data_IF_354224511538
#
_entry.id   IF_354224511538
#
_cell.length_a   1.000
_cell.length_b   1.000
_cell.length_c   1.000
_cell.angle_alpha   90.00
_cell.angle_beta   90.00
_cell.angle_gamma   90.00
#
_symmetry.space_group_name_H-M   'P 1'
#
loop_
_entity.id
_entity.type
_entity.pdbx_description
1 polymer ?
#
# COMPACT_ATOMS: atom_id res chain seq x y z
N UNK A 1 41.91 27.70 29.35
CA UNK A 1 42.29 26.73 28.20
C UNK A 1 41.29 26.47 27.49
N UNK A 2 41.06 27.16 26.18
CA UNK A 2 39.91 27.64 24.91
C UNK A 2 39.93 26.31 24.85
N UNK A 3 38.30 25.82 24.28
CA UNK A 3 38.11 24.61 23.82
C UNK A 3 38.70 24.31 22.18
N UNK A 4 39.29 22.98 22.16
CA UNK A 4 39.29 22.33 20.87
C UNK A 4 37.83 22.60 19.84
N UNK A 5 36.92 22.78 19.17
CA UNK A 5 36.13 22.82 18.29
C UNK A 5 36.83 21.87 17.36
N UNK A 6 35.98 20.92 17.50
CA UNK A 6 35.83 19.54 15.96
C UNK A 6 35.17 20.56 14.57
N UNK A 7 36.81 19.98 13.97
CA UNK A 7 36.25 20.58 12.42
C UNK A 7 35.58 19.54 11.85
N UNK A 8 34.53 19.40 11.69
CA UNK A 8 33.43 18.73 10.89
C UNK A 8 34.02 18.73 9.17
N UNK A 9 34.71 17.83 8.50
CA UNK A 9 35.01 17.59 7.36
C UNK A 9 33.26 17.98 6.31
N UNK A 10 32.98 18.47 6.32
CA UNK A 10 31.53 18.75 5.62
C UNK A 10 32.12 19.79 3.92
N UNK A 11 32.30 18.51 3.69
CA UNK A 11 32.65 18.87 1.42
C UNK A 11 31.47 20.05 1.43
N UNK A 12 31.15 21.49 0.99
CA UNK A 12 30.23 22.08 0.62
C UNK A 12 30.29 21.50 -0.87
N UNK A 13 29.44 20.98 -1.19
CA UNK A 13 28.76 21.10 -2.43
C UNK A 13 28.35 22.07 -2.57
N UNK A 14 28.88 22.67 -4.09
CA UNK A 14 28.88 23.55 -5.17
C UNK A 14 26.98 23.38 -5.52
N UNK A 15 26.26 24.64 -5.52
CA UNK A 15 25.10 24.98 -5.81
C UNK A 15 24.94 23.89 -7.23
N UNK A 16 25.42 23.64 -7.96
CA UNK A 16 26.18 22.97 -9.66
C UNK A 16 26.48 21.72 -9.69
N UNK A 17 26.86 20.99 -8.51
CA UNK A 17 27.35 19.96 -8.07
C UNK A 17 26.66 18.76 -8.65
N UNK A 18 26.60 18.31 -9.91
CA UNK A 18 25.50 17.06 -10.03
C UNK A 18 26.33 15.99 -9.18
N UNK A 19 25.78 14.82 -8.86
CA UNK A 19 25.43 13.45 -8.35
C UNK A 19 25.99 13.08 -9.30
N UNK A 20 26.92 11.66 -9.28
CA UNK A 20 27.40 11.03 -10.25
C UNK A 20 26.10 10.53 -10.99
N UNK A 21 24.99 9.90 -10.53
CA UNK A 21 23.91 9.31 -11.73
C UNK A 21 23.88 10.43 -12.74
N UNK A 22 23.54 11.86 -11.94
CA UNK A 22 23.24 12.74 -12.85
C UNK A 22 24.14 13.47 -14.13
N UNK A 23 25.45 12.93 -13.96
CA UNK A 23 26.87 13.59 -14.36
C UNK A 23 26.43 12.42 -15.53
N UNK A 24 26.25 10.67 -14.83
CA UNK A 24 26.47 9.94 -15.82
C UNK A 24 25.41 10.20 -16.90
N UNK A 25 24.10 10.21 -16.47
CA UNK A 25 23.03 10.81 -17.42
C UNK A 25 23.26 11.73 -18.22
N UNK A 26 23.85 13.15 -17.97
CA UNK A 26 24.27 14.25 -18.54
C UNK A 26 25.03 14.07 -19.72
N UNK A 27 26.12 13.33 -19.12
CA UNK A 27 27.01 12.52 -20.51
C UNK A 27 27.37 11.40 -21.18
N UNK A 28 26.74 10.67 -20.89
CA UNK A 28 26.70 9.06 -21.43
C UNK A 28 25.22 8.96 -22.34
N UNK A 29 24.26 9.49 -21.79
CA UNK A 29 22.33 9.54 -22.67
C UNK A 29 22.58 9.95 -24.01
N UNK A 30 23.59 10.83 -24.53
CA UNK A 30 23.91 11.28 -25.53
C UNK A 30 24.33 10.12 -26.47
N UNK A 31 25.00 9.61 -26.01
CA UNK A 31 25.54 8.46 -26.87
C UNK A 31 24.71 6.43 -26.47
N UNK A 32 23.89 6.94 -25.55
CA UNK A 32 22.76 5.77 -25.73
C UNK A 32 21.88 6.12 -27.08
N UNK A 33 21.74 7.13 -27.54
CA UNK A 33 20.62 7.40 -28.66
C UNK A 33 20.19 8.67 -28.22
N UNK A 34 20.09 9.11 -27.60
CA UNK A 34 19.27 10.10 -26.63
C UNK A 34 19.47 11.97 -27.38
N UNK A 35 18.29 12.40 -28.18
CA UNK A 35 16.88 12.39 -27.97
C UNK A 35 16.51 12.02 -29.57
N UNK A 36 16.96 11.24 -29.83
CA UNK A 36 16.94 10.79 -31.66
C UNK A 36 16.03 9.42 -31.41
N UNK A 37 16.84 8.39 -30.97
CA UNK A 37 16.29 7.29 -30.49
C UNK A 37 15.06 6.89 -29.81
N UNK A 38 14.02 6.59 -30.59
CA UNK A 38 12.63 6.92 -29.93
C UNK A 38 12.26 5.95 -28.48
N UNK A 39 13.45 4.83 -28.37
CA UNK A 39 13.06 3.86 -27.26
C UNK A 39 13.77 4.38 -26.34
N UNK A 40 15.03 5.24 -26.36
CA UNK A 40 15.62 5.82 -25.34
C UNK A 40 14.80 6.80 -24.48
N UNK A 41 15.23 6.65 -23.03
CA UNK A 41 14.16 7.46 -22.61
C UNK A 41 15.27 8.59 -21.77
N UNK A 42 14.78 10.10 -21.29
CA UNK A 42 15.45 11.08 -20.59
C UNK A 42 16.08 10.54 -19.23
N UNK A 43 15.41 9.54 -18.91
CA UNK A 43 15.54 8.92 -17.89
C UNK A 43 16.76 7.52 -17.10
N UNK A 44 17.01 7.20 -18.29
CA UNK A 44 18.15 6.42 -19.02
C UNK A 44 19.41 6.32 -17.61
N UNK A 45 20.02 5.55 -17.60
CA UNK A 45 21.32 6.39 -17.01
C UNK A 45 22.01 4.74 -17.24
N UNK A 46 22.74 4.43 -18.41
CA UNK A 46 23.81 3.68 -18.38
C UNK A 46 25.14 4.49 -19.02
N UNK A 47 26.37 4.22 -19.18
CA UNK A 47 27.66 4.72 -18.72
C UNK A 47 28.73 4.45 -18.28
N UNK A 48 29.85 5.06 -17.93
CA UNK A 48 30.83 5.25 -17.84
C UNK A 48 31.22 5.95 -16.41
N UNK A 49 31.88 5.70 -15.83
CA UNK A 49 32.64 6.61 -14.33
C UNK A 49 33.88 5.88 -13.89
N UNK A 50 34.42 7.09 -14.19
CA UNK A 50 36.28 7.13 -13.78
C UNK A 50 36.38 7.39 -12.56
N UNK A 51 36.60 5.83 -11.81
CA UNK A 51 36.78 5.95 -10.31
C UNK A 51 38.01 5.17 -9.49
N UNK A 52 37.99 5.09 -8.68
CA UNK A 52 38.84 3.68 -7.76
C UNK A 52 38.04 3.05 -7.39
N UNK A 53 37.73 1.55 -7.32
CA UNK A 53 37.06 0.79 -6.69
C UNK A 53 37.86 0.31 -5.76
N UNK A 54 37.26 -0.23 -4.47
CA UNK A 54 38.31 -0.58 -3.28
C UNK A 54 39.44 -2.18 -3.71
N UNK A 55 40.20 -1.68 -3.62
CA UNK A 55 41.30 -3.09 -3.57
C UNK A 55 42.03 -2.71 -5.13
N UNK A 56 41.51 -2.30 -5.99
CA UNK A 56 42.77 -1.74 -7.13
C UNK A 56 43.50 -0.34 -6.48
N UNK A 57 44.64 -0.77 -7.39
CA UNK A 57 45.86 0.65 -6.93
C UNK A 57 45.58 2.41 -7.96
N UNK A 58 45.07 1.77 -8.66
CA UNK A 58 44.39 2.97 -9.36
C UNK A 58 43.03 3.68 -10.27
N UNK A 59 42.73 4.39 -10.66
CA UNK A 59 41.89 4.93 -10.88
C UNK A 59 41.64 3.97 -12.55
N UNK A 60 40.27 3.96 -13.18
CA UNK A 60 39.53 3.32 -14.19
C UNK A 60 38.49 3.49 -14.55
N UNK A 61 38.34 3.12 -15.74
CA UNK A 61 36.37 3.51 -16.66
C UNK A 61 36.04 2.57 -16.15
N UNK A 62 35.21 2.15 -15.65
CA UNK A 62 34.04 1.03 -15.38
C UNK A 62 33.07 1.68 -16.59
N UNK A 63 32.21 0.34 -16.71
CA UNK A 63 30.65 0.69 -17.34
C UNK A 63 29.49 0.52 -15.77
N UNK A 64 28.97 1.10 -15.81
CA UNK A 64 28.04 1.98 -14.44
C UNK A 64 26.53 1.82 -15.63
N UNK A 65 25.47 1.58 -14.32
CA UNK A 65 24.36 2.12 -14.39
C UNK A 65 23.80 2.87 -13.15
N UNK A 66 22.61 3.21 -13.40
CA UNK A 66 22.12 4.47 -12.53
C UNK A 66 20.89 3.22 -11.71
N UNK A 67 20.96 3.29 -10.20
CA UNK A 67 19.92 2.74 -9.46
C UNK A 67 19.58 4.14 -8.08
N UNK A 68 18.65 4.40 -8.33
CA UNK A 68 17.76 5.65 -7.35
C UNK A 68 19.01 6.96 -7.75
N UNK A 69 19.88 6.89 -6.65
CA UNK A 69 20.89 8.02 -6.41
C UNK A 69 21.79 7.54 -6.46
N UNK A 70 22.49 5.93 -6.73
CA UNK A 70 23.85 5.85 -6.68
C UNK A 70 24.52 4.81 -8.33
N UNK A 71 25.47 5.59 -8.60
CA UNK A 71 26.04 4.47 -10.12
C UNK A 71 26.74 3.55 -9.57
N UNK A 72 25.67 2.06 -9.91
CA UNK A 72 26.19 0.68 -9.73
C UNK A 72 27.02 -0.01 -10.79
N UNK A 73 28.04 -0.26 -10.10
CA UNK A 73 29.24 -0.82 -11.72
C UNK A 73 28.52 -2.48 -12.14
N UNK A 74 28.00 -2.35 -13.77
CA UNK A 74 27.91 -3.22 -14.41
C UNK A 74 28.75 -4.60 -14.51
N UNK A 75 29.69 -4.34 -14.15
CA UNK A 75 31.09 -5.77 -14.09
C UNK A 75 32.31 -4.75 -13.15
N UNK A 76 32.99 -5.84 -12.49
CA UNK A 76 33.94 -5.13 -11.78
C UNK A 76 35.29 -5.14 -12.67
N UNK A 77 35.18 -5.29 -13.92
CA UNK A 77 36.08 -4.81 -15.27
C UNK A 77 36.28 -3.64 -15.35
N UNK A 78 37.63 -3.33 -14.98
CA UNK A 78 38.37 -1.74 -15.32
C UNK A 78 38.80 -1.21 -16.71
N UNK A 79 38.83 -0.46 -17.34
CA UNK A 79 39.43 -0.11 -18.84
C UNK A 79 39.90 0.53 -19.02
N UNK A 80 41.41 1.12 -19.39
CA UNK A 80 42.06 2.03 -19.33
C UNK A 80 41.27 2.96 -20.19
N UNK A 81 40.56 3.08 -21.48
CA UNK A 81 40.45 4.18 -22.47
C UNK A 81 38.25 3.77 -21.62
N UNK A 82 37.72 5.00 -22.01
CA UNK A 82 36.35 5.09 -21.66
C UNK A 82 35.26 4.43 -22.75
N UNK A 83 36.08 4.56 -24.02
CA UNK A 83 35.59 3.72 -25.07
C UNK A 83 35.25 2.11 -24.79
N UNK A 84 36.18 2.01 -24.19
CA UNK A 84 35.81 0.04 -23.81
C UNK A 84 34.75 0.33 -23.00
N UNK A 85 34.77 0.81 -21.69
CA UNK A 85 33.72 0.73 -20.58
C UNK A 85 32.61 1.15 -21.41
N UNK A 86 32.39 2.06 -22.08
CA UNK A 86 31.27 2.64 -23.08
C UNK A 86 30.65 1.14 -23.39
N UNK A 87 31.31 1.09 -24.58
CA UNK A 87 30.77 -0.42 -25.46
C UNK A 87 30.22 -1.29 -24.34
N UNK A 88 30.66 -1.62 -22.91
CA UNK A 88 30.38 -2.62 -22.54
C UNK A 88 28.81 -2.14 -21.78
N UNK A 89 28.97 -0.30 -21.28
CA UNK A 89 27.42 -0.07 -20.96
C UNK A 89 26.46 -0.04 -21.98
N UNK A 90 27.51 0.06 -23.38
CA UNK A 90 25.79 0.41 -24.78
C UNK A 90 25.39 -1.10 -24.79
N UNK A 91 26.30 -2.39 -24.85
CA UNK A 91 25.58 -3.56 -24.44
C UNK A 91 24.82 -3.75 -23.63
N UNK A 92 24.73 -3.95 -22.88
CA UNK A 92 24.45 -4.20 -21.72
C UNK A 92 22.88 -3.44 -21.98
N UNK A 93 22.72 -2.37 -22.26
CA UNK A 93 21.84 -0.89 -22.24
C UNK A 93 20.48 -1.84 -23.39
N UNK A 94 21.30 -2.59 -24.59
CA UNK A 94 20.59 -2.69 -25.75
C UNK A 94 19.91 -4.10 -25.28
N UNK A 95 20.30 -4.63 -24.44
CA UNK A 95 19.65 -6.30 -23.66
C UNK A 95 18.80 -5.72 -23.45
N UNK A 96 18.70 -4.15 -22.53
CA UNK A 96 17.56 -4.07 -22.14
C UNK A 96 16.38 -3.60 -22.52
N UNK A 97 16.84 -2.95 -23.59
CA UNK A 97 16.02 -1.90 -24.98
C UNK A 97 15.13 -3.48 -25.47
N UNK A 98 16.14 -4.79 -25.78
CA UNK A 98 15.86 -5.20 -26.12
C UNK A 98 14.50 -6.31 -25.35
N UNK A 99 14.53 -6.10 -24.18
CA UNK A 99 13.52 -6.91 -23.60
C UNK A 99 12.50 -6.06 -23.23
N UNK A 100 12.69 -4.45 -22.84
CA UNK A 100 11.44 -3.55 -23.09
C UNK A 100 10.64 -3.45 -24.77
N UNK A 101 11.41 -4.26 -25.33
CA UNK A 101 10.55 -4.21 -26.92
C UNK A 101 9.56 -5.47 -26.91
N UNK A 102 10.17 -6.48 -26.06
CA UNK A 102 9.62 -8.03 -25.95
C UNK A 102 8.50 -8.06 -25.01
N UNK A 103 8.13 -6.84 -24.53
CA UNK A 103 7.52 -6.73 -22.99
C UNK A 103 5.73 -6.16 -23.43
N UNK A 104 5.90 -5.47 -24.97
CA UNK A 104 4.74 -4.63 -25.17
C UNK A 104 4.70 -3.62 -24.82
N UNK A 105 5.11 -2.87 -23.39
CA UNK A 105 5.30 -1.55 -22.49
C UNK A 105 5.17 -0.13 -23.52
N UNK A 106 4.44 0.20 -24.20
CA UNK A 106 3.86 1.67 -24.19
C UNK A 106 4.28 2.09 -22.75
N UNK A 107 5.45 3.38 -22.94
CA UNK A 107 6.08 4.26 -22.38
C UNK A 107 4.97 5.51 -21.90
N UNK A 108 3.88 4.98 -21.97
CA UNK A 108 3.36 6.31 -21.51
C UNK A 108 3.53 5.90 -19.83
N UNK A 109 3.81 6.76 -18.60
CA UNK A 109 3.84 6.78 -17.44
C UNK A 109 1.83 6.80 -17.21
N UNK A 110 1.74 5.55 -17.11
CA UNK A 110 0.27 5.35 -16.97
C UNK A 110 0.21 6.17 -15.46
N UNK A 111 -0.38 6.89 -15.03
CA UNK A 111 -0.91 7.68 -14.10
C UNK A 111 -1.90 6.87 -13.14
N UNK A 112 -1.43 6.58 -11.97
CA UNK A 112 -2.26 6.36 -11.05
C UNK A 112 -4.02 6.51 -11.57
N UNK A 113 -4.93 5.05 -11.59
CA UNK A 113 -6.16 5.78 -12.01
C UNK A 113 -6.42 7.18 -10.88
N UNK A 114 -6.83 7.84 -11.27
CA UNK A 114 -7.62 9.10 -11.19
C UNK A 114 -8.37 8.53 -10.04
N UNK A 115 -8.46 7.90 -8.80
CA UNK A 115 -9.94 8.06 -8.23
C UNK A 115 -10.95 9.22 -8.11
N UNK A 116 -12.14 9.02 -8.40
CA UNK A 116 -13.03 10.37 -8.20
C UNK A 116 -12.76 11.34 -7.17
N UNK A 117 -12.15 12.17 -8.16
CA UNK A 117 -12.04 13.89 -6.94
C UNK A 117 -13.35 14.05 -6.86
N UNK A 118 -13.51 14.73 -5.85
CA UNK A 118 -14.76 15.43 -5.13
C UNK A 118 -16.24 16.07 -6.11
N UNK A 119 -15.17 16.28 -7.59
CA UNK A 119 -15.61 16.82 -8.65
C UNK A 119 -16.38 15.64 -9.51
N UNK A 120 -16.34 14.41 -9.72
CA UNK A 120 -16.74 13.41 -10.16
C UNK A 120 -18.04 12.81 -9.23
N UNK A 121 -19.00 12.60 -9.64
CA UNK A 121 -19.90 12.00 -8.81
C UNK A 121 -19.80 10.67 -8.48
N UNK A 122 -19.26 10.02 -7.23
CA UNK A 122 -18.67 8.78 -6.60
C UNK A 122 -20.46 8.10 -6.57
N UNK A 123 -20.34 7.00 -7.47
CA UNK A 123 -21.42 6.11 -7.83
C UNK A 123 -22.07 5.38 -6.71
N UNK A 124 -22.89 5.66 -6.39
CA UNK A 124 -23.74 4.80 -4.91
C UNK A 124 -24.86 4.31 -5.36
N UNK A 125 -25.20 3.05 -5.70
CA UNK A 125 -26.65 2.37 -5.45
C UNK A 125 -26.48 1.39 -4.49
N UNK A 126 -28.00 1.12 -3.49
CA UNK A 126 -27.76 0.61 -2.11
C UNK A 126 -28.99 1.09 -1.52
N UNK A 127 -29.26 0.89 -0.31
CA UNK A 127 -30.48 1.22 0.50
C UNK A 127 -30.32 2.78 0.60
N UNK A 128 -31.44 3.60 0.94
CA UNK A 128 -30.96 5.21 1.08
C UNK A 128 -31.61 5.62 2.39
N UNK A 129 -30.58 5.35 2.77
CA UNK A 129 -29.95 5.52 4.52
C UNK A 129 -30.80 6.96 4.83
N UNK A 130 -30.38 7.63 4.51
CA UNK A 130 -31.09 9.22 4.35
C UNK A 130 -32.71 9.29 4.12
N UNK A 131 -33.35 8.75 3.52
CA UNK A 131 -34.72 9.05 2.95
C UNK A 131 -34.73 10.62 2.26
N UNK A 132 -33.79 10.74 1.20
CA UNK A 132 -33.45 12.10 1.18
C UNK A 132 -33.11 13.16 2.08
N UNK A 133 -32.51 13.06 2.80
CA UNK A 133 -32.50 14.09 3.88
C UNK A 133 -31.22 14.20 4.23
N UNK A 134 -30.47 15.44 3.90
CA UNK A 134 -28.78 15.54 4.19
C UNK A 134 -28.43 15.51 5.79
N UNK A 135 -27.44 14.57 6.33
CA UNK A 135 -26.92 14.69 7.51
C UNK A 135 -26.27 15.80 8.28
N UNK A 136 -26.97 16.04 9.15
CA UNK A 136 -25.78 17.31 10.21
C UNK A 136 -24.72 16.48 10.89
N UNK A 137 -23.64 17.16 11.19
CA UNK A 137 -22.71 16.44 12.12
C UNK A 137 -22.96 16.38 13.55
N UNK A 138 -24.24 16.39 14.32
CA UNK A 138 -24.68 15.88 15.52
C UNK A 138 -25.47 14.73 14.91
N UNK A 139 -26.24 14.48 14.29
CA UNK A 139 -26.62 13.49 13.68
C UNK A 139 -25.90 12.25 13.54
N UNK A 140 -24.91 12.63 12.60
CA UNK A 140 -23.32 11.76 12.41
C UNK A 140 -22.90 11.11 13.78
N UNK A 141 -22.73 12.22 14.61
CA UNK A 141 -22.44 11.48 15.88
C UNK A 141 -22.90 10.86 16.54
N UNK A 142 -24.64 11.27 16.86
CA UNK A 142 -25.44 10.15 17.41
C UNK A 142 -25.54 8.74 16.83
N UNK A 143 -25.38 8.53 15.53
CA UNK A 143 -25.44 7.81 14.90
C UNK A 143 -24.30 6.46 14.86
N UNK A 144 -23.22 7.28 14.96
CA UNK A 144 -21.78 6.73 14.83
C UNK A 144 -20.95 6.65 15.87
N UNK A 145 -21.11 7.70 16.66
CA UNK A 145 -20.57 8.17 17.83
C UNK A 145 -19.13 7.77 18.08
N UNK A 146 -18.74 8.46 16.65
CA UNK A 146 -17.33 9.01 16.61
C UNK A 146 -16.78 9.41 17.89
N UNK A 147 -15.49 9.76 18.20
CA UNK A 147 -14.67 10.68 19.51
C UNK A 147 -14.73 12.19 19.18
N UNK A 148 -15.00 12.84 17.82
CA UNK A 148 -15.08 13.71 17.41
C UNK A 148 -14.61 13.66 15.60
N UNK A 149 -15.33 14.54 15.47
CA UNK A 149 -15.29 14.68 13.52
C UNK A 149 -14.86 16.44 13.63
N UNK A 150 -13.83 16.68 12.64
CA UNK A 150 -13.08 17.43 12.33
C UNK A 150 -13.20 17.81 10.77
N UNK A 151 -13.41 19.38 10.44
CA UNK A 151 -13.51 19.26 9.10
C UNK A 151 -12.14 20.65 8.89
N UNK A 152 -11.24 20.16 7.85
CA UNK A 152 -10.21 21.18 7.73
C UNK A 152 -10.80 22.30 7.02
N UNK A 153 -9.43 23.40 7.05
CA UNK A 153 -10.12 24.90 6.11
C UNK A 153 -10.22 25.07 5.05
N UNK A 154 -9.85 23.76 3.91
CA UNK A 154 -9.98 24.16 2.70
C UNK A 154 -11.23 23.48 2.18
N UNK A 155 -12.34 23.30 3.10
CA UNK A 155 -13.62 22.57 2.70
C UNK A 155 -14.86 23.68 2.47
N UNK A 156 -15.49 23.95 1.35
CA UNK A 156 -16.62 25.17 1.26
C UNK A 156 -17.81 24.17 2.10
N UNK A 157 -18.97 24.93 2.52
CA UNK A 157 -19.95 24.72 3.58
C UNK A 157 -20.69 23.75 2.53
N UNK A 158 -20.61 24.02 1.42
CA UNK A 158 -21.25 22.86 0.22
C UNK A 158 -21.13 21.18 0.20
N UNK A 159 -19.30 22.04 0.13
CA UNK A 159 -18.64 20.61 -0.34
C UNK A 159 -18.61 19.56 1.25
N UNK A 160 -18.37 20.41 2.40
CA UNK A 160 -18.63 19.16 3.63
C UNK A 160 -20.34 19.04 3.81
N UNK A 161 -21.33 19.25 3.26
CA UNK A 161 -22.33 18.61 3.52
C UNK A 161 -22.40 17.32 2.39
N UNK A 162 -21.86 17.57 1.23
CA UNK A 162 -21.83 15.97 0.24
C UNK A 162 -20.44 15.10 0.75
N UNK A 163 -19.80 15.75 1.52
CA UNK A 163 -18.71 14.50 1.83
C UNK A 163 -19.45 14.20 2.71
N UNK A 164 -19.92 14.35 4.22
CA UNK A 164 -20.29 14.24 5.51
C UNK A 164 -21.95 13.03 4.35
N UNK A 165 -22.19 13.48 3.94
CA UNK A 165 -23.59 12.86 3.38
C UNK A 165 -22.97 11.56 2.95
N UNK A 166 -22.14 11.42 1.85
CA UNK A 166 -21.32 10.31 0.99
C UNK A 166 -20.71 9.36 2.06
N UNK A 167 -19.78 9.84 2.83
CA UNK A 167 -19.40 9.40 4.58
C UNK A 167 -20.36 8.50 5.48
N UNK A 168 -21.46 9.34 5.28
CA UNK A 168 -22.67 8.70 6.25
C UNK A 168 -23.04 7.32 5.28
N UNK A 169 -23.33 7.39 4.66
CA UNK A 169 -23.88 6.61 3.50
C UNK A 169 -22.78 5.25 3.67
N UNK A 170 -21.49 5.55 3.37
CA UNK A 170 -20.25 4.60 3.34
C UNK A 170 -20.34 4.21 4.88
N UNK A 171 -20.22 4.60 5.69
CA UNK A 171 -19.78 3.65 6.89
C UNK A 171 -21.44 3.13 7.11
N UNK A 172 -22.81 3.38 7.19
CA UNK A 172 -23.81 2.52 6.83
C UNK A 172 -23.71 1.37 6.11
N UNK A 173 -23.53 1.47 4.59
CA UNK A 173 -23.23 0.29 4.59
C UNK A 173 -22.04 -0.47 4.57
N UNK A 174 -21.10 0.36 4.87
CA UNK A 174 -19.93 -0.86 6.00
C UNK A 174 -20.15 -1.36 6.81
N UNK A 175 -21.05 -1.11 7.78
CA UNK A 175 -21.74 -1.61 9.09
C UNK A 175 -22.95 -2.44 8.62
N UNK A 176 -23.23 -2.33 7.44
CA UNK A 176 -24.58 -3.23 7.28
C UNK A 176 -23.80 -4.83 6.70
N UNK A 177 -22.80 -4.19 5.98
CA UNK A 177 -22.01 -6.18 5.14
C UNK A 177 -21.21 -6.31 7.13
N UNK A 178 -21.02 -5.36 7.65
CA UNK A 178 -20.30 -6.17 8.84
C UNK A 178 -21.00 -7.21 9.31
N UNK A 179 -22.42 -6.91 9.42
CA UNK A 179 -23.48 -7.24 10.11
C UNK A 179 -23.29 -6.64 11.99
N UNK A 180 -23.07 -5.51 11.87
CA UNK A 180 -22.89 -4.91 13.72
C UNK A 180 -23.51 -3.13 13.30
N UNK A 181 -23.55 -3.09 14.65
CA UNK A 181 -24.35 -1.77 14.38
C UNK A 181 -23.37 -0.46 14.11
N UNK A 182 -24.39 0.62 13.67
CA UNK A 182 -23.53 2.00 12.96
C UNK A 182 -22.22 2.08 14.05
N UNK A 183 -22.78 2.35 15.25
CA UNK A 183 -21.33 2.68 16.11
C UNK A 183 -19.97 1.72 16.48
N UNK A 184 -20.27 0.68 15.15
CA UNK A 184 -18.69 0.19 14.57
C UNK A 184 -18.19 0.75 13.68
N UNK A 185 -18.67 1.43 12.59
CA UNK A 185 -17.99 2.42 12.28
C UNK A 185 -16.92 3.33 12.83
N UNK A 186 -17.29 3.08 14.10
CA UNK A 186 -15.87 4.18 15.01
C UNK A 186 -15.48 3.22 16.14
N UNK A 187 -15.77 2.44 16.04
CA UNK A 187 -15.09 1.13 17.00
C UNK A 187 -15.48 1.10 18.31
N UNK A 188 -16.63 1.52 18.67
CA UNK A 188 -17.07 1.69 19.49
C UNK A 188 -17.32 3.04 19.91
N UNK A 189 -16.79 4.04 19.52
CA UNK A 189 -16.19 5.43 19.45
C UNK A 189 -14.85 5.49 20.11
N UNK A 190 -14.09 4.98 19.69
CA UNK A 190 -12.60 5.02 19.75
C UNK A 190 -12.24 5.54 18.54
N UNK A 191 -12.50 5.90 17.43
CA UNK A 191 -12.12 6.90 16.13
C UNK A 191 -12.87 7.91 16.22
N UNK A 192 -11.82 8.89 16.04
CA UNK A 192 -12.31 9.98 15.26
C UNK A 192 -11.95 10.36 13.93
N UNK A 193 -12.64 11.09 12.68
CA UNK A 193 -12.91 11.41 11.39
C UNK A 193 -12.66 12.35 11.20
N UNK A 194 -11.81 12.52 9.97
CA UNK A 194 -11.22 14.12 9.92
C UNK A 194 -11.28 14.21 8.30
N UNK A 195 -12.05 15.45 7.83
CA UNK A 195 -12.16 15.88 6.62
C UNK A 195 -11.32 16.81 6.29
N UNK A 196 -10.44 16.41 4.91
CA UNK A 196 -10.15 18.09 4.29
C UNK A 196 -9.00 18.57 4.94
N UNK A 197 -8.20 18.01 5.83
CA UNK A 197 -7.53 18.66 6.82
C UNK A 197 -5.89 19.34 6.32
N UNK A 198 -5.54 18.68 5.19
CA UNK A 198 -4.25 19.03 4.44
C UNK A 198 -4.21 18.93 3.15
N UNK A 199 -4.22 20.27 2.59
CA UNK A 199 -4.00 20.67 1.49
C UNK A 199 -2.66 20.15 0.58
N UNK A 200 -2.27 19.08 1.27
CA UNK A 200 -0.76 18.76 0.35
C UNK A 200 -0.87 18.04 -0.15
N UNK A 201 -0.40 17.35 -1.67
CA UNK A 201 -0.59 16.44 -2.06
C UNK A 201 -0.03 14.83 -1.95
N UNK A 202 0.27 15.16 -1.26
CA UNK A 202 1.18 13.67 -0.42
C UNK A 202 0.79 12.57 0.08
N UNK A 203 -0.53 12.33 0.14
CA UNK A 203 -1.16 11.44 1.09
C UNK A 203 -2.28 10.69 0.72
N UNK A 204 -3.07 9.74 -0.01
CA UNK A 204 -4.39 9.72 0.05
C UNK A 204 -5.15 9.36 1.69
N UNK A 205 -6.16 8.70 1.60
CA UNK A 205 -6.57 8.94 3.37
C UNK A 205 -5.69 7.78 3.54
N UNK A 206 -5.62 8.25 5.48
CA UNK A 206 -4.70 7.37 5.92
C UNK A 206 -5.24 7.53 7.55
N UNK A 207 -5.20 6.06 8.10
CA UNK A 207 -5.72 5.78 9.50
C UNK A 207 -4.03 6.37 10.40
N UNK A 208 -4.44 7.63 11.22
CA UNK A 208 -3.72 7.54 12.18
C UNK A 208 -3.22 6.94 13.57
N UNK A 209 -2.97 5.88 13.55
CA UNK A 209 -3.13 5.20 14.83
C UNK A 209 -3.16 5.85 16.49
N UNK A 210 -1.73 6.77 16.51
CA UNK A 210 -1.31 7.36 17.12
C UNK A 210 -2.63 8.75 18.05
N UNK A 211 -3.55 8.67 16.98
CA UNK A 211 -4.79 9.63 17.39
C UNK A 211 -5.90 8.98 17.64
N UNK A 212 -6.06 7.50 17.05
CA UNK A 212 -7.18 6.89 16.71
C UNK A 212 -8.06 7.95 15.46
N UNK A 213 -7.39 8.21 14.32
CA UNK A 213 -8.31 9.04 13.61
C UNK A 213 -8.27 8.97 12.07
N UNK A 214 -8.96 8.35 11.39
CA UNK A 214 -9.26 8.05 10.02
C UNK A 214 -9.30 9.79 9.49
N UNK A 215 -8.09 10.24 8.71
CA UNK A 215 -8.35 11.00 7.61
C UNK A 215 -8.60 10.61 5.97
N UNK A 216 -9.53 11.28 5.85
CA UNK A 216 -10.38 11.25 4.24
C UNK A 216 -9.88 12.57 4.09
N UNK A 217 -9.07 12.64 2.27
CA UNK A 217 -8.59 13.48 1.72
C UNK A 217 -9.83 14.05 0.48
N UNK A 218 -9.01 15.34 0.28
CA UNK A 218 -10.36 15.53 -0.63
C UNK A 218 -10.21 15.14 -2.30
N UNK A 219 -9.38 15.21 -2.38
CA UNK A 219 -8.80 13.95 -4.18
C UNK A 219 -8.77 12.65 -4.16
N UNK A 220 -8.65 12.29 -2.56
CA UNK A 220 -8.06 10.89 -2.90
C UNK A 220 -8.48 10.03 -2.09
N UNK A 221 -9.32 10.11 -0.67
CA UNK A 221 -10.08 9.68 0.28
C UNK A 221 -11.36 8.96 -0.33
N UNK A 222 -11.93 9.78 -1.37
CA UNK A 222 -13.34 8.82 -1.50
C UNK A 222 -12.43 7.34 -2.62
N UNK A 223 -13.34 6.22 -1.73
CA UNK A 223 -12.95 4.94 -2.72
C UNK A 223 -11.84 4.30 -1.82
N UNK A 224 -11.26 5.04 -0.57
CA UNK A 224 -10.07 4.32 0.17
C UNK A 224 -10.72 3.81 1.65
N UNK A 225 -12.18 4.49 1.96
CA UNK A 225 -12.50 4.43 3.65
C UNK A 225 -12.80 2.99 3.67
N UNK A 226 -12.82 1.83 3.11
CA UNK A 226 -13.05 0.60 3.46
C UNK A 226 -11.28 0.47 3.95
N UNK A 227 -10.51 0.61 3.36
CA UNK A 227 -9.17 0.35 3.25
C UNK A 227 -8.38 1.06 4.73
N UNK A 228 -8.85 1.94 4.82
CA UNK A 228 -8.77 2.91 5.77
C UNK A 228 -9.49 2.52 7.21
N UNK A 229 -10.57 1.80 7.46
CA UNK A 229 -11.22 1.44 8.25
C UNK A 229 -10.25 0.08 8.31
N UNK A 230 -10.14 -1.02 7.56
CA UNK A 230 -9.30 -2.29 7.77
C UNK A 230 -7.91 -1.86 8.57
N UNK A 231 -7.51 -1.06 8.55
CA UNK A 231 -6.56 -0.45 9.09
C UNK A 231 -6.35 0.21 10.73
N UNK A 232 -7.88 0.17 10.88
CA UNK A 232 -8.19 0.39 12.02
C UNK A 232 -8.80 -0.24 13.44
N UNK A 233 -9.39 -1.37 12.20
CA UNK A 233 -9.95 -2.68 13.02
C UNK A 233 -8.99 -3.29 12.77
N UNK A 234 -8.08 -3.75 12.19
CA UNK A 234 -6.69 -4.50 13.21
C UNK A 234 -5.49 -3.64 14.05
N UNK A 235 -5.45 -2.45 14.21
CA UNK A 235 -4.91 -2.14 15.36
C UNK A 235 -6.09 -1.78 16.65
N UNK A 236 -7.31 -2.10 16.39
CA UNK A 236 -8.45 -1.96 17.96
C UNK A 236 -8.41 -3.26 18.16
N UNK A 237 -8.34 -4.79 17.25
CA UNK A 237 -8.17 -6.03 17.32
C UNK A 237 -7.06 -5.93 18.31
N UNK A 238 -5.88 -5.32 18.10
CA UNK A 238 -4.67 -5.72 18.74
C UNK A 238 -4.86 -5.09 19.89
N UNK A 239 -4.84 -3.74 20.32
CA UNK A 239 -5.32 -3.33 21.24
C UNK A 239 -5.94 -4.07 22.33
N UNK A 240 -7.38 -4.30 21.56
CA UNK A 240 -8.57 -4.64 22.66
C UNK A 240 -7.65 -6.66 23.14
N UNK A 241 -7.08 -6.87 22.17
CA UNK A 241 -6.63 -8.43 22.67
C UNK A 241 -5.36 -8.21 23.55
N UNK A 242 -4.88 -6.96 23.86
CA UNK A 242 -3.22 -6.81 24.59
C UNK A 242 -2.19 -7.22 23.64
N UNK A 243 -1.84 -7.85 22.38
CA UNK A 243 -1.30 -7.98 21.99
C UNK A 243 0.29 -7.01 22.56
N UNK A 244 1.34 -7.53 21.96
CA UNK A 244 2.51 -6.36 21.90
C UNK A 244 2.75 -5.94 20.65
N UNK A 245 1.98 -6.21 19.47
CA UNK A 245 1.62 -5.32 18.44
C UNK A 245 1.05 -4.31 18.27
N UNK A 246 1.81 -3.74 17.66
CA UNK A 246 0.37 -1.84 17.03
C UNK A 246 -0.70 -2.69 16.25
N UNK A 247 -0.68 -3.80 15.66
CA UNK A 247 -1.57 -4.34 14.55
C UNK A 247 -1.54 -6.02 15.18
N UNK A 248 -2.97 -6.21 14.62
CA UNK A 248 -3.19 -8.00 14.94
C UNK A 248 -2.35 -8.58 14.13
N UNK A 249 -2.43 -8.09 12.70
CA UNK A 249 -2.13 -8.78 11.51
C UNK A 249 -0.19 -9.10 12.01
N UNK A 250 0.11 -8.07 12.28
CA UNK A 250 1.85 -8.18 12.80
C UNK A 250 1.89 -9.38 14.32
N UNK A 251 0.79 -9.59 14.77
CA UNK A 251 1.00 -10.77 15.78
C UNK A 251 1.39 -12.51 14.97
N UNK A 252 0.39 -12.04 13.36
CA UNK A 252 0.77 -13.86 13.01
C UNK A 252 1.82 -13.71 11.73
N UNK A 253 1.93 -12.25 11.37
CA UNK A 253 3.11 -12.41 10.38
C UNK A 253 3.73 -11.61 10.63
N UNK A 254 5.19 -11.80 10.19
CA UNK A 254 6.60 -10.94 10.62
C UNK A 254 7.52 -10.82 9.41
N UNK A 255 7.61 -9.62 9.00
CA UNK A 255 8.37 -9.55 8.02
C UNK A 255 10.10 -9.28 8.21
N UNK A 256 10.67 -10.50 7.44
CA UNK A 256 12.07 -10.32 7.90
C UNK A 256 13.06 -10.41 6.83
N UNK A 257 14.04 -9.98 6.95
CA UNK A 257 15.28 -9.36 6.18
C UNK A 257 14.53 -8.68 5.15
N UNK A 258 13.74 -7.31 5.75
CA UNK A 258 13.62 -6.68 4.42
C UNK A 258 12.30 -6.55 3.60
N UNK A 259 12.08 -8.15 2.89
CA UNK A 259 10.91 -8.18 2.12
C UNK A 259 10.12 -9.44 2.41
N UNK A 260 10.56 -10.65 3.21
CA UNK A 260 10.25 -12.14 3.01
C UNK A 260 9.10 -12.16 4.30
N UNK A 261 7.99 -12.23 4.33
CA UNK A 261 7.04 -12.62 5.24
C UNK A 261 6.93 -13.52 6.04
N UNK A 262 6.77 -14.16 6.72
CA UNK A 262 6.60 -15.66 7.95
C UNK A 262 5.47 -15.64 8.89
N UNK A 263 4.58 -16.57 8.58
CA UNK A 263 3.72 -17.00 9.44
C UNK A 263 4.66 -17.26 11.01
N UNK A 264 3.94 -16.69 12.21
CA UNK A 264 4.65 -16.72 13.26
C UNK A 264 4.29 -18.24 13.84
N UNK A 265 5.14 -18.92 14.76
CA UNK A 265 4.74 -20.26 14.96
C UNK A 265 4.07 -20.75 15.71
N UNK A 266 2.98 -20.10 16.32
CA UNK A 266 1.97 -20.11 17.09
C UNK A 266 0.74 -20.66 16.61
N UNK A 267 0.29 -21.97 17.20
CA UNK A 267 -0.76 -22.75 16.98
C UNK A 267 -2.19 -22.60 17.80
N UNK A 268 -3.39 -22.87 16.68
CA UNK A 268 -4.56 -22.88 17.80
C UNK A 268 -4.94 -22.85 19.19
N UNK A 269 -4.22 -24.19 19.42
CA UNK A 269 -4.35 -24.81 20.78
C UNK A 269 -3.35 -23.49 21.93
N UNK A 270 -2.31 -22.92 21.48
CA UNK A 270 -1.58 -21.82 21.95
C UNK A 270 -2.28 -20.62 22.17
N UNK A 271 -2.67 -20.13 21.13
CA UNK A 271 -3.95 -18.77 20.48
C UNK A 271 -5.04 -19.33 22.05
N UNK A 272 -5.62 -20.50 21.65
CA UNK A 272 -7.19 -20.43 22.38
C UNK A 272 -6.61 -19.83 24.00
N UNK A 273 -5.36 -20.41 24.45
CA UNK A 273 -4.95 -20.87 25.92
C UNK A 273 -4.29 -19.49 26.28
N UNK A 274 -3.92 -18.31 25.24
CA UNK A 274 -3.53 -16.95 25.59
C UNK A 274 -3.63 -16.29 26.23
N UNK A 275 -5.49 -16.23 26.71
CA UNK A 275 -6.01 -15.27 27.30
C UNK A 275 -7.01 -14.13 26.51
N UNK A 276 -6.93 -14.49 25.58
CA UNK A 276 -7.40 -13.23 24.37
C UNK A 276 -8.30 -13.11 24.96
N UNK A 277 -9.36 -11.52 24.55
CA UNK A 277 -10.71 -11.55 24.97
C UNK A 277 -11.58 -11.95 23.91
N UNK A 278 -10.85 -12.08 22.48
CA UNK A 278 -11.73 -12.54 21.22
C UNK A 278 -11.34 -13.52 20.96
N UNK A 279 -10.47 -14.03 21.95
CA UNK A 279 -10.53 -15.98 21.39
C UNK A 279 -10.93 -16.94 20.90
N UNK A 280 -12.64 -16.78 20.88
CA UNK A 280 -13.01 -17.32 19.74
C UNK A 280 -12.86 -17.15 18.21
N UNK A 281 -12.47 -16.21 17.86
CA UNK A 281 -12.13 -15.76 16.51
C UNK A 281 -10.45 -15.66 16.11
N UNK A 282 -9.75 -16.09 17.02
CA UNK A 282 -8.47 -15.89 16.89
C UNK A 282 -8.00 -16.96 15.92
N UNK A 283 -8.70 -18.26 15.98
CA UNK A 283 -8.45 -19.56 14.86
C UNK A 283 -8.35 -18.98 13.46
N UNK A 284 -10.07 -18.16 13.68
CA UNK A 284 -10.32 -18.30 12.41
C UNK A 284 -9.13 -17.10 11.58
N UNK A 285 -8.96 -16.15 12.51
CA UNK A 285 -8.44 -14.94 12.07
C UNK A 285 -6.88 -15.53 11.44
N UNK A 286 -6.66 -16.34 11.73
CA UNK A 286 -4.75 -17.12 11.73
C UNK A 286 -4.64 -17.73 10.61
N UNK A 287 -6.31 -18.30 10.55
CA UNK A 287 -6.54 -19.18 9.62
C UNK A 287 -6.59 -18.31 7.62
N UNK A 288 -7.02 -16.75 8.38
CA UNK A 288 -6.78 -15.82 7.23
C UNK A 288 -5.64 -15.75 6.97
N UNK A 289 -4.79 -14.82 7.81
CA UNK A 289 -3.41 -14.46 7.54
C UNK A 289 -2.60 -15.46 7.19
N UNK A 290 -2.65 -16.52 7.42
CA UNK A 290 -1.77 -17.73 6.85
C UNK A 290 -2.59 -18.05 5.11
N UNK A 291 -3.35 -17.50 4.95
CA UNK A 291 -3.93 -17.50 3.28
C UNK A 291 -3.76 -16.05 2.71
N UNK A 292 -3.34 -15.38 3.49
CA UNK A 292 -2.70 -14.10 2.80
C UNK A 292 -1.36 -14.44 1.82
N UNK A 293 -0.59 -15.26 2.38
CA UNK A 293 0.69 -14.71 2.35
C UNK A 293 1.31 -16.70 1.37
N UNK A 294 0.43 -18.24 2.10
CA UNK A 294 0.57 -19.24 1.21
C UNK A 294 -0.75 -19.11 0.42
N UNK A 295 -0.99 -19.81 -0.67
CA UNK A 295 -1.69 -20.59 -1.47
C UNK A 295 -2.22 -22.20 -0.98
N UNK A 296 -3.01 -22.54 -1.65
CA UNK A 296 -3.85 -23.73 -0.93
C UNK A 296 -2.44 -24.93 -0.79
N UNK A 297 -2.36 -25.79 0.09
CA UNK A 297 -1.40 -26.44 0.27
C UNK A 297 -2.15 -27.86 -0.67
N UNK A 298 -1.60 -28.33 -1.42
CA UNK A 298 -1.87 -29.79 -1.88
C UNK A 298 -1.14 -31.08 -0.90
N UNK A 299 -2.43 -32.14 -1.16
CA UNK A 299 -1.86 -33.02 0.48
C UNK A 299 -0.08 -33.25 -0.26
N UNK A 300 0.65 -33.82 1.01
CA UNK A 300 1.56 -33.64 1.30
C UNK A 300 2.62 -32.86 0.21
N UNK A 301 2.28 -31.77 0.12
CA UNK A 301 3.27 -30.24 -0.42
C UNK A 301 3.57 -29.31 0.36
N UNK A 302 4.68 -28.87 0.93
CA UNK A 302 4.77 -27.54 1.37
C UNK A 302 3.86 -26.42 0.57
N UNK A 303 3.20 -25.49 1.46
CA UNK A 303 2.13 -24.41 0.94
C UNK A 303 3.22 -23.51 0.23
N UNK A 304 2.94 -23.30 -1.03
CA UNK A 304 3.75 -22.32 -1.83
C UNK A 304 3.07 -20.59 -1.34
N UNK A 305 4.09 -19.90 -1.27
CA UNK A 305 3.49 -18.37 -0.91
C UNK A 305 2.76 -18.08 -2.24
N UNK A 306 1.49 -17.39 -1.88
CA UNK A 306 0.00 -16.69 -2.57
C UNK A 306 0.98 -15.66 -3.69
N UNK A 307 0.33 -15.77 -4.94
CA UNK A 307 0.32 -14.68 -5.97
C UNK A 307 0.32 -13.20 -5.67
N UNK A 308 -0.90 -12.94 -4.40
CA UNK A 308 -0.26 -12.00 -3.69
C UNK A 308 0.14 -11.57 -2.57
N UNK A 309 0.74 -12.21 -2.38
CA UNK A 309 2.15 -12.24 -1.13
C UNK A 309 3.48 -11.97 -1.81
N UNK A 310 3.19 -12.79 -3.44
CA UNK A 310 4.61 -12.45 -4.42
C UNK A 310 4.59 -11.34 -5.08
N UNK A 311 3.34 -10.23 -5.66
CA UNK A 311 3.17 -9.42 -6.30
C UNK A 311 3.21 -8.17 -5.34
N UNK A 312 2.59 -8.57 -3.41
CA UNK A 312 3.55 -7.11 -2.94
C UNK A 312 4.67 -7.28 -2.81
N UNK A 313 5.67 -8.11 -2.44
CA UNK A 313 7.15 -8.33 -2.30
C UNK A 313 7.42 -7.87 -3.30
N UNK A 314 7.29 -7.59 -4.67
CA UNK A 314 7.81 -7.76 -6.02
C UNK A 314 7.62 -6.10 -6.18
N UNK A 315 6.34 -5.58 -5.19
CA UNK A 315 6.38 -3.99 -5.41
C UNK A 315 7.18 -3.27 -4.71
N UNK A 316 7.10 -3.85 -3.17
CA UNK A 316 8.15 -3.43 -2.35
C UNK A 316 9.56 -3.65 -3.14
N UNK A 317 10.64 -4.55 -3.71
CA UNK A 317 11.21 -4.38 -4.60
C UNK A 317 11.63 -3.00 -4.94
N UNK A 318 10.50 -2.96 -5.68
CA UNK A 318 10.66 -1.71 -6.91
C UNK A 318 10.85 -0.25 -6.34
N UNK A 319 10.10 0.17 -4.91
CA UNK A 319 10.08 1.13 -4.07
C UNK A 319 11.51 1.16 -3.35
N UNK A 320 11.91 -0.08 -2.96
CA UNK A 320 13.13 -0.30 -2.18
C UNK A 320 12.54 -0.29 -0.50
N UNK A 321 11.91 0.15 -0.09
CA UNK A 321 11.00 0.00 0.96
C UNK A 321 10.08 -1.08 1.20
N UNK A 322 9.72 -1.37 2.85
CA UNK A 322 8.63 -2.28 3.33
C UNK A 322 7.49 -1.62 2.86
N UNK A 323 6.51 -1.58 2.33
CA UNK A 323 4.72 -0.85 2.24
C UNK A 323 3.98 -2.47 2.08
N UNK A 324 3.51 -2.43 0.83
CA UNK A 324 2.60 -3.47 0.24
C UNK A 324 2.52 -4.57 0.73
N UNK A 325 4.13 -5.23 1.17
CA UNK A 325 4.37 -7.09 1.72
C UNK A 325 4.00 -6.59 3.20
N UNK A 326 3.78 -5.55 4.06
CA UNK A 326 3.56 -5.40 5.37
C UNK A 326 2.47 -6.08 5.52
N UNK A 327 2.27 -6.90 6.78
CA UNK A 327 0.97 -7.43 7.37
C UNK A 327 -0.48 -6.83 7.55
N UNK A 328 0.16 -5.25 7.95
CA UNK A 328 -1.41 -4.37 8.03
C UNK A 328 -1.83 -3.97 6.44
N UNK A 329 -0.59 -3.92 5.86
CA UNK A 329 -0.92 -3.65 4.04
C UNK A 329 -1.61 -4.70 3.69
N UNK A 330 -1.35 -5.49 3.98
CA UNK A 330 -2.11 -7.29 3.29
C UNK A 330 -3.46 -7.46 3.60
N UNK A 331 -3.56 -6.85 5.33
CA UNK A 331 -4.95 -6.74 5.87
C UNK A 331 -5.70 -5.95 4.86
N UNK A 332 -5.51 -4.81 4.98
CA UNK A 332 -6.52 -3.86 4.72
C UNK A 332 -6.79 -3.32 3.08
N UNK A 333 -5.61 -4.17 2.35
CA UNK A 333 -6.10 -4.88 1.01
C UNK A 333 -7.22 -5.56 0.80
N UNK A 334 -7.27 -6.77 1.93
CA UNK A 334 -7.92 -8.05 1.52
C UNK A 334 -9.81 -7.61 2.13
N UNK A 335 -9.65 -6.81 3.42
CA UNK A 335 -10.97 -6.40 3.70
C UNK A 335 -11.51 -4.80 2.73
N UNK A 336 -10.29 -4.32 2.12
CA UNK A 336 -11.15 -3.37 0.93
C UNK A 336 -11.60 -4.21 -0.14
N UNK A 337 -10.75 -5.71 -0.81
CA UNK A 337 -11.30 -6.72 -1.69
C UNK A 337 -12.64 -7.22 -0.31
N UNK A 338 -13.11 -7.29 0.12
CA UNK A 338 -13.85 -7.93 0.74
C UNK A 338 -15.15 -7.57 0.92
N UNK A 339 -15.25 -5.84 1.28
CA UNK A 339 -16.49 -5.14 0.75
C UNK A 339 -16.52 -5.06 -0.51
N UNK A 340 -15.59 -5.26 -1.55
CA UNK A 340 -16.10 -5.18 -3.03
C UNK A 340 -16.75 -6.26 -3.12
N UNK A 341 -16.38 -6.88 -3.19
CA UNK A 341 -16.88 -8.49 -3.21
C UNK A 341 -18.34 -8.84 -2.82
N UNK A 342 -18.50 -8.01 -1.49
CA UNK A 342 -20.30 -8.45 -0.41
C UNK A 342 -21.19 -7.24 -1.25
N UNK A 343 -20.39 -5.79 -1.76
CA UNK A 343 -21.06 -4.59 -2.66
C UNK A 343 -21.86 -5.66 -3.75
N UNK A 344 -20.95 -6.56 -4.79
CA UNK A 344 -21.44 -6.97 -5.57
C UNK A 344 -21.88 -7.64 -5.46
N UNK A 345 -21.78 -8.83 -4.40
CA UNK A 345 -22.81 -10.10 -3.97
C UNK A 345 -24.39 -9.34 -3.65
N UNK A 346 -24.63 -8.15 -2.98
CA UNK A 346 -25.69 -7.36 -3.09
C UNK A 346 -26.25 -6.01 -3.57
N UNK A 347 -25.57 -6.22 -5.18
CA UNK A 347 -26.11 -5.26 -6.24
C UNK A 347 -25.85 -4.07 -5.88
N UNK A 348 -24.81 -3.95 -5.31
CA UNK A 348 -24.68 -2.62 -4.92
C UNK A 348 -23.18 -2.21 -5.11
N UNK A 349 -23.43 -0.78 -5.05
CA UNK A 349 -22.23 0.18 -5.67
C UNK A 349 -22.18 1.12 -4.51
N UNK A 350 -20.76 1.75 -3.83
CA UNK A 350 -20.46 2.95 -3.23
C UNK A 350 -18.95 3.13 -3.55
N UNK A 351 -18.55 4.31 -4.44
CA UNK A 351 -17.48 4.62 -4.86
C UNK A 351 -16.79 5.40 -3.65
N UNK A 352 -17.19 5.89 -2.84
CA UNK A 352 -16.90 6.80 -1.80
C UNK A 352 -16.57 5.59 -0.95
N UNK A 353 -16.79 4.61 -0.58
CA UNK A 353 -16.62 3.50 0.04
C UNK A 353 -15.16 2.89 -0.34
N UNK A 354 -15.51 2.49 -1.38
CA UNK A 354 -14.76 1.52 -1.70
C UNK A 354 -14.26 1.96 -3.72
N UNK A 355 -13.05 2.02 -4.20
CA UNK A 355 -12.62 2.12 -5.79
C UNK A 355 -11.85 1.66 -6.57
N UNK A 356 -12.38 1.07 -7.41
CA UNK A 356 -11.01 0.44 -8.34
C UNK A 356 -9.94 -0.91 -8.22
N UNK A 357 -11.17 -1.95 -8.17
CA UNK A 357 -10.74 -2.99 -7.81
C UNK A 357 -11.17 -4.19 -8.99
N UNK A 358 -11.84 -3.49 -9.96
CA UNK A 358 -12.55 -4.40 -10.78
C UNK A 358 -11.44 -5.29 -11.42
N UNK A 359 -11.60 -6.75 -11.59
CA UNK A 359 -10.60 -7.59 -12.05
C UNK A 359 -10.25 -7.35 -13.58
N UNK A 360 -10.92 -7.05 -14.36
CA UNK A 360 -10.40 -6.09 -15.77
C UNK A 360 -9.94 -5.02 -15.70
N UNK A 361 -9.83 -4.14 -14.55
CA UNK A 361 -8.89 -3.20 -14.55
C UNK A 361 -6.95 -3.76 -13.13
N UNK A 362 -7.44 -5.02 -12.60
CA UNK A 362 -6.31 -6.03 -12.53
C UNK A 362 -5.68 -6.17 -13.45
N UNK A 363 -6.20 -7.20 -14.02
CA UNK A 363 -5.20 -7.29 -15.34
C UNK A 363 -4.82 -6.24 -16.39
N UNK A 364 -5.32 -4.99 -16.34
CA UNK A 364 -4.89 -3.91 -17.07
C UNK A 364 -3.38 -3.89 -16.40
N UNK A 365 -3.24 -4.16 -15.34
CA UNK A 365 -1.74 -3.26 -14.07
C UNK A 365 -2.27 -2.23 -13.97
N UNK A 366 -2.60 -2.56 -12.95
CA UNK A 366 -2.42 -1.08 -11.75
C UNK A 366 -1.05 -0.55 -11.93
N UNK A 367 -0.70 0.62 -12.13
CA UNK A 367 0.64 1.00 -11.64
C UNK A 367 1.93 1.23 -13.11
N UNK A 368 1.37 0.54 -13.91
CA UNK A 368 2.38 0.48 -15.03
C UNK A 368 3.33 -0.88 -14.98
N UNK A 369 2.69 -2.25 -13.93
CA UNK A 369 3.42 -3.56 -13.94
C UNK A 369 2.14 -4.38 -14.08
N UNK A 370 2.36 -5.67 -14.50
CA UNK A 370 2.04 -6.68 -14.26
C UNK A 370 1.60 -7.05 -13.28
N UNK A 371 1.61 -6.29 -12.68
CA UNK A 371 1.57 -7.29 -10.74
C UNK A 371 0.33 -5.92 -10.13
N UNK A 372 -0.38 -7.01 -9.89
CA UNK A 372 -1.72 -6.31 -8.86
C UNK A 372 -1.46 -6.53 -7.40
N UNK A 373 -1.64 -5.10 -6.46
CA UNK A 373 -1.28 -4.92 -5.43
C UNK A 373 -2.63 -5.81 -4.51
N UNK A 374 -3.62 -6.34 -5.47
CA UNK A 374 -4.60 -6.70 -4.66
C UNK A 374 -4.47 -8.00 -5.01
N UNK A 375 -5.69 -9.16 -4.91
CA UNK A 375 -5.57 -11.05 -4.69
C UNK A 375 -6.54 -11.58 -5.97
N UNK A 376 -6.10 -11.82 -6.95
CA UNK A 376 -6.89 -12.10 -7.96
C UNK A 376 -7.35 -13.52 -7.93
N UNK A 377 -8.49 -13.54 -9.13
CA UNK A 377 -8.44 -14.88 -9.34
C UNK A 377 -9.17 -16.23 -8.00
N UNK A 378 -9.10 -17.15 -8.03
CA UNK A 378 -8.86 -18.35 -7.52
C UNK A 378 -8.17 -18.15 -5.94
N UNK A 379 -7.09 -17.16 -5.98
CA UNK A 379 -6.58 -16.85 -4.16
C UNK A 379 -7.62 -15.94 -3.74
N UNK A 380 -8.31 -14.77 -4.43
CA UNK A 380 -9.17 -13.45 -3.89
C UNK A 380 -10.51 -14.74 -3.67
N UNK A 381 -11.09 -15.46 -4.21
CA UNK A 381 -12.45 -16.46 -3.90
C UNK A 381 -12.01 -17.19 -2.55
N UNK A 382 -11.15 -17.61 -2.39
CA UNK A 382 -9.95 -18.35 -1.16
C UNK A 382 -9.81 -17.42 0.11
N UNK A 383 -9.56 -15.71 -0.16
CA UNK A 383 -9.47 -15.27 0.68
C UNK A 383 -10.56 -14.54 1.40
N UNK A 384 -11.43 -14.38 0.39
CA UNK A 384 -12.75 -14.21 0.76
C UNK A 384 -13.70 -14.92 1.26
N UNK A 385 -13.33 -16.06 1.46
CA UNK A 385 -14.43 -17.00 2.03
C UNK A 385 -14.00 -17.38 3.59
N UNK A 386 -12.38 -17.30 3.77
CA UNK A 386 -11.82 -17.24 4.84
C UNK A 386 -12.27 -15.78 5.53
N UNK A 387 -12.46 -14.50 5.01
CA UNK A 387 -12.97 -13.44 5.59
C UNK A 387 -14.10 -13.85 6.06
N UNK A 388 -14.91 -14.14 5.16
CA UNK A 388 -16.52 -14.22 5.91
C UNK A 388 -16.50 -15.44 7.05
N UNK A 389 -16.39 -16.23 7.33
CA UNK A 389 -15.74 -17.42 8.20
C UNK A 389 -15.39 -16.44 9.47
N UNK A 390 -14.31 -15.38 9.77
CA UNK A 390 -13.80 -15.07 10.42
C UNK A 390 -14.75 -13.99 10.89
N UNK A 391 -14.91 -13.20 9.86
CA UNK A 391 -16.57 -11.92 10.41
C UNK A 391 -17.30 -12.81 11.09
N UNK A 392 -17.69 -13.68 10.38
CA UNK A 392 -19.24 -14.56 10.87
C UNK A 392 -18.34 -14.83 12.64
N UNK A 393 -17.74 -15.78 12.67
CA UNK A 393 -16.84 -15.91 14.10
C UNK A 393 -16.94 -14.87 15.34
N UNK A 394 -15.85 -13.67 14.55
CA UNK A 394 -16.10 -12.26 15.48
C UNK A 394 -17.23 -11.39 15.74
N UNK A 395 -18.54 -12.18 14.99
CA UNK A 395 -19.47 -11.28 15.06
C UNK A 395 -20.43 -11.98 15.92
N UNK A 396 -20.62 -13.41 16.11
CA UNK A 396 -21.34 -13.97 17.34
C UNK A 396 -20.67 -14.23 18.22
N UNK A 397 -19.01 -14.10 18.72
CA UNK A 397 -18.34 -14.10 19.63
C UNK A 397 -18.78 -12.61 20.54
N UNK A 398 -18.90 -11.41 19.85
CA UNK A 398 -19.79 -10.38 20.41
C UNK A 398 -21.07 -9.64 20.81
N UNK A 399 -21.88 -10.84 19.99
CA UNK A 399 -22.73 -11.10 20.47
C UNK A 399 -23.32 -11.80 21.73
N UNK A 400 -22.29 -13.14 21.62
CA UNK A 400 -22.76 -13.73 22.57
C UNK A 400 -22.00 -13.23 24.40
N UNK A 401 -21.36 -12.44 23.93
CA UNK A 401 -20.63 -11.70 25.03
C UNK A 401 -21.48 -10.52 25.51
N UNK A 402 -22.53 -9.70 24.50
CA UNK A 402 -23.33 -8.58 24.72
C UNK A 402 -24.43 -9.09 26.24
N UNK A 403 -24.65 -10.47 25.67
CA UNK A 403 -25.85 -11.57 26.21
C UNK A 403 -25.10 -11.58 27.74
N UNK A 404 -23.77 -12.04 28.49
CA UNK A 404 -23.31 -12.31 29.29
C UNK A 404 -22.73 -11.32 30.15
#
# INVERSE_FOLDING_TARGET
MYGTGKRSGRKINYPFSLSNVHRIRYECLPELGWPQHPKVLDTDCYGTLYTKITGKPVKMWYAVRGDKSKAVLISPQGFGHRAEAMALAKREYEQQLAQRSLSGEDTTRIKQPVRPVSDQAAVRKGRDWRKGVSIDPNHFMEVFRFRGVEFGNWVTQAERQGFLDATYDALMDLTELCGLPPSFASLGGRLGIAFGSRGSKTHAAHFERARWLMHLSKSQGVGALAHEFGHALDAFLASRNKVPMLFLSEFYLHVHGGYKIRVSNWNDTEIMQAGFLDRDMMPAYHGLMQCLIHGKAQAGRIAQYSQFAKSAAELDALKGKPYWNTPTELFARVFETWVIEKLKQGNQVNDFLVYGIDESEADAGQWGTSISPYPLHDERQDIIERMDNWMQVMVEHWQKRKAS
#
